data_IF_501331124083
#
_entry.id   IF_501331124083
#
_cell.length_a   1.000
_cell.length_b   1.000
_cell.length_c   1.000
_cell.angle_alpha   90.00
_cell.angle_beta   90.00
_cell.angle_gamma   90.00
#
_symmetry.space_group_name_H-M   'P 1'
#
loop_
_entity.id
_entity.type
_entity.pdbx_description
1 polymer ?
#
# COMPACT_ATOMS: atom_id res chain seq x y z
N UNK A 1 30.08 22.63 13.45
CA UNK A 1 30.31 21.89 12.61
C UNK A 1 31.12 21.01 13.24
N UNK A 2 31.42 20.70 14.11
CA UNK A 2 32.53 19.74 14.74
C UNK A 2 31.27 18.34 14.98
N UNK A 3 29.48 18.62 15.62
CA UNK A 3 29.13 17.61 15.95
C UNK A 3 28.49 16.48 14.46
N UNK A 4 28.43 17.91 13.45
CA UNK A 4 27.84 17.41 12.06
C UNK A 4 29.01 15.95 11.48
N UNK A 5 30.23 16.52 11.57
CA UNK A 5 31.17 16.01 11.15
C UNK A 5 31.25 14.71 11.96
N UNK A 6 30.86 13.97 13.38
CA UNK A 6 30.92 13.49 14.07
C UNK A 6 30.27 12.80 13.84
N UNK A 7 28.62 12.89 13.96
CA UNK A 7 27.71 12.04 12.76
C UNK A 7 27.85 11.41 11.78
N UNK A 8 28.53 12.15 10.99
CA UNK A 8 28.79 11.68 9.35
C UNK A 8 29.31 10.92 9.34
N UNK A 9 30.71 10.61 10.28
CA UNK A 9 32.02 9.43 10.74
C UNK A 9 30.72 8.05 11.12
N UNK A 10 29.84 8.30 12.29
CA UNK A 10 29.22 7.24 12.77
C UNK A 10 27.89 7.08 11.70
N UNK A 11 27.76 7.66 11.13
CA UNK A 11 26.56 7.11 10.14
C UNK A 11 27.04 6.60 8.88
N UNK A 12 28.59 6.70 8.46
CA UNK A 12 29.02 6.13 7.67
C UNK A 12 29.35 4.64 8.02
N UNK A 13 29.96 4.66 8.90
CA UNK A 13 30.45 3.78 10.08
C UNK A 13 29.63 2.33 10.09
N UNK A 14 28.52 3.10 10.50
CA UNK A 14 27.22 2.33 10.94
C UNK A 14 26.22 1.69 9.45
N UNK A 15 26.54 2.48 8.80
CA UNK A 15 25.74 2.06 7.64
C UNK A 15 26.64 1.31 6.28
N UNK A 16 27.60 1.42 5.99
CA UNK A 16 28.59 0.65 5.49
C UNK A 16 29.10 -0.60 5.94
N UNK A 17 29.00 -0.77 7.07
CA UNK A 17 29.15 -2.16 7.57
C UNK A 17 28.30 -3.38 7.47
N UNK A 18 28.77 -4.48 6.45
CA UNK A 18 27.48 -5.07 5.55
C UNK A 18 27.32 -6.03 6.58
N UNK A 19 27.16 -5.73 8.03
CA UNK A 19 26.92 -6.92 8.75
C UNK A 19 25.44 -5.95 9.26
N UNK A 20 24.47 -7.07 10.10
CA UNK A 20 23.03 -6.30 10.31
C UNK A 20 23.18 -6.47 11.95
N UNK A 21 23.86 -6.94 12.58
CA UNK A 21 24.53 -7.09 14.06
C UNK A 21 24.39 -5.63 14.76
N UNK A 22 25.33 -5.36 14.03
CA UNK A 22 25.32 -3.47 14.45
C UNK A 22 24.28 -2.83 14.18
N UNK A 23 23.79 -2.82 13.47
CA UNK A 23 22.15 -1.98 13.21
C UNK A 23 21.57 -2.67 13.66
N UNK A 24 20.94 -3.96 13.78
CA UNK A 24 20.29 -4.52 15.47
C UNK A 24 20.22 -3.99 16.63
N UNK A 25 21.50 -3.98 17.17
CA UNK A 25 22.17 -3.11 18.62
C UNK A 25 21.90 -1.40 18.64
N UNK A 26 21.53 -0.99 17.31
CA UNK A 26 21.55 0.80 17.17
C UNK A 26 19.94 0.42 16.76
N UNK A 27 19.42 -0.02 16.48
CA UNK A 27 17.64 -0.12 16.71
C UNK A 27 17.66 -0.61 18.17
N UNK A 28 18.31 -1.48 18.68
CA UNK A 28 17.82 -1.38 20.88
C UNK A 28 18.31 -0.23 21.19
N UNK A 29 18.96 0.46 20.57
CA UNK A 29 19.77 2.02 21.56
C UNK A 29 18.52 2.62 21.13
N UNK A 30 17.43 2.98 19.75
CA UNK A 30 16.07 3.65 20.18
C UNK A 30 15.12 3.66 20.68
N UNK A 31 14.79 2.41 21.32
CA UNK A 31 14.03 2.07 22.31
C UNK A 31 14.34 2.06 23.75
N UNK A 32 15.70 2.82 24.12
CA UNK A 32 16.39 2.64 25.82
C UNK A 32 14.83 3.92 26.31
N UNK A 33 14.76 4.44 27.54
CA UNK A 33 14.21 5.27 28.32
C UNK A 33 15.38 6.65 27.50
N UNK A 34 14.31 7.66 27.53
CA UNK A 34 14.40 8.69 26.28
C UNK A 34 15.55 9.63 27.25
N UNK A 35 15.65 9.53 28.43
CA UNK A 35 16.64 10.15 29.54
C UNK A 35 18.14 9.84 29.27
N UNK A 36 18.31 8.47 28.42
CA UNK A 36 19.36 7.90 28.57
C UNK A 36 20.37 8.57 27.64
N UNK A 37 21.64 8.53 27.68
CA UNK A 37 22.66 9.27 26.64
C UNK A 37 22.89 8.35 25.49
N UNK A 38 22.58 6.57 25.18
CA UNK A 38 22.35 6.02 24.38
C UNK A 38 21.37 6.64 23.69
N UNK A 39 20.13 7.11 24.04
CA UNK A 39 18.71 7.03 23.55
C UNK A 39 19.23 8.39 22.60
N UNK A 40 19.27 9.38 23.11
CA UNK A 40 19.72 10.60 22.33
C UNK A 40 20.56 10.50 21.64
N UNK A 41 22.20 9.85 21.68
CA UNK A 41 23.10 9.87 20.81
C UNK A 41 22.65 9.35 19.59
N UNK A 42 21.63 8.22 19.93
CA UNK A 42 21.24 6.87 18.66
C UNK A 42 20.02 8.04 18.36
N UNK A 43 19.19 8.39 18.55
CA UNK A 43 17.97 9.43 17.99
C UNK A 43 18.65 10.40 16.88
N UNK A 44 19.80 11.28 17.38
CA UNK A 44 20.31 12.25 16.73
C UNK A 44 21.07 11.60 15.67
N UNK A 45 21.68 10.18 15.50
CA UNK A 45 22.17 9.65 14.60
C UNK A 45 21.25 8.97 13.57
N UNK A 46 20.21 8.74 14.15
CA UNK A 46 19.21 8.35 13.30
C UNK A 46 18.28 9.24 12.75
N UNK A 47 18.14 10.32 12.87
CA UNK A 47 17.49 11.18 12.32
C UNK A 47 18.35 11.89 11.23
N UNK A 48 19.69 12.18 11.40
CA UNK A 48 20.80 12.15 10.53
C UNK A 48 20.92 11.44 9.26
N UNK A 49 20.94 10.07 9.73
CA UNK A 49 20.78 9.39 8.80
C UNK A 49 19.66 9.54 7.89
N UNK A 50 18.11 9.20 8.35
CA UNK A 50 16.88 9.52 7.90
C UNK A 50 17.53 10.47 6.91
N UNK A 51 17.62 12.04 6.57
CA UNK A 51 17.65 12.70 6.55
C UNK A 51 18.91 12.81 4.90
N UNK A 52 20.33 12.23 5.86
CA UNK A 52 21.30 12.55 4.52
C UNK A 52 21.72 11.10 4.11
N UNK A 53 21.23 9.96 4.73
CA UNK A 53 21.78 8.74 4.18
C UNK A 53 20.54 7.52 3.63
N UNK A 54 19.42 8.13 3.58
CA UNK A 54 17.96 7.46 3.09
C UNK A 54 18.27 6.00 2.70
N UNK A 55 18.45 6.13 1.57
CA UNK A 55 18.79 4.75 0.86
C UNK A 55 19.35 3.50 1.23
N UNK A 56 21.10 4.17 2.01
CA UNK A 56 21.52 2.94 2.78
C UNK A 56 20.82 2.71 4.17
N UNK A 57 19.84 3.77 4.90
CA UNK A 57 19.07 3.21 5.90
C UNK A 57 17.74 2.53 5.87
N UNK A 58 17.71 2.70 4.78
CA UNK A 58 16.56 1.88 3.83
C UNK A 58 16.95 -0.07 3.74
N UNK A 59 18.12 -0.05 3.16
CA UNK A 59 18.85 -1.31 2.53
C UNK A 59 19.04 -1.72 3.62
N UNK A 60 19.86 -0.93 4.76
CA UNK A 60 20.40 -1.89 6.23
C UNK A 60 18.66 -2.12 7.21
N UNK A 61 18.07 -1.73 7.23
CA UNK A 61 16.95 -2.04 8.05
C UNK A 61 15.97 -3.13 7.73
N UNK A 62 16.24 -3.16 6.15
CA UNK A 62 15.45 -3.95 5.49
C UNK A 62 16.44 -5.99 6.02
N UNK A 63 17.62 -5.62 6.09
CA UNK A 63 18.45 -6.30 6.29
C UNK A 63 18.42 -6.82 7.63
N UNK A 64 18.11 -6.15 8.49
CA UNK A 64 17.80 -6.74 9.71
C UNK A 64 16.46 -7.01 10.30
N UNK A 65 15.62 -6.56 9.56
CA UNK A 65 14.07 -7.14 9.39
C UNK A 65 14.05 -8.56 9.16
N UNK A 66 14.80 -9.00 7.69
CA UNK A 66 14.83 -10.38 7.23
C UNK A 66 15.92 -11.37 8.03
N UNK A 67 16.88 -10.28 8.35
CA UNK A 67 17.93 -11.33 9.15
C UNK A 67 17.84 -11.85 10.58
N UNK A 68 17.21 -10.99 11.07
CA UNK A 68 17.71 -10.63 12.77
C UNK A 68 16.52 -11.77 13.40
N UNK A 69 17.37 -13.07 14.18
CA UNK A 69 16.58 -14.17 14.55
C UNK A 69 15.75 -13.65 15.84
N UNK A 70 15.92 -12.06 16.29
CA UNK A 70 14.80 -11.21 17.36
C UNK A 70 13.68 -10.96 16.72
N UNK A 71 12.45 -11.30 16.68
CA UNK A 71 11.06 -10.84 16.47
C UNK A 71 10.86 -9.48 17.17
N UNK A 72 10.85 -8.78 18.36
CA UNK A 72 11.01 -7.64 18.70
C UNK A 72 12.08 -6.33 17.72
N UNK A 73 13.38 -6.93 17.73
CA UNK A 73 13.99 -6.32 16.45
C UNK A 73 13.86 -5.74 15.30
N UNK A 74 13.29 -7.42 14.81
CA UNK A 74 12.53 -7.25 13.46
C UNK A 74 11.73 -6.01 13.16
N UNK A 75 10.56 -6.60 14.57
CA UNK A 75 9.57 -5.47 14.11
C UNK A 75 9.75 -3.87 14.49
N UNK A 76 11.04 -3.90 15.29
CA UNK A 76 10.97 -1.93 15.33
C UNK A 76 12.05 -1.81 14.42
N UNK A 77 13.00 -2.56 13.49
CA UNK A 77 13.52 -2.27 12.43
C UNK A 77 12.31 -1.64 11.23
N UNK A 78 11.51 -2.47 10.72
CA UNK A 78 10.07 -2.01 9.84
C UNK A 78 9.47 -0.92 10.74
N UNK A 79 9.08 -1.25 11.83
CA UNK A 79 8.17 0.14 12.34
C UNK A 79 9.16 1.36 12.05
N UNK A 80 10.77 1.47 12.49
CA UNK A 80 11.45 3.05 12.46
C UNK A 80 11.32 3.22 10.69
N UNK A 81 11.79 2.17 9.88
CA UNK A 81 11.66 2.29 7.95
C UNK A 81 10.18 2.52 8.27
N UNK A 82 9.07 2.18 8.09
CA UNK A 82 7.92 2.83 7.72
C UNK A 82 7.76 4.24 8.12
N UNK A 83 8.51 5.00 9.19
CA UNK A 83 7.94 6.08 9.52
C UNK A 83 8.82 6.81 8.74
N UNK A 84 10.11 6.28 8.76
CA UNK A 84 11.14 6.76 8.23
C UNK A 84 10.61 7.87 6.46
N UNK A 85 10.26 6.34 5.77
CA UNK A 85 9.56 6.72 4.79
C UNK A 85 8.31 7.41 4.35
N UNK A 86 7.81 7.33 5.47
CA UNK A 86 6.15 8.09 5.47
C UNK A 86 6.50 9.81 5.24
N UNK A 87 7.62 10.13 6.39
CA UNK A 87 8.34 11.52 6.35
C UNK A 87 8.57 12.45 5.46
N UNK A 88 9.39 11.37 4.62
CA UNK A 88 10.41 11.12 3.50
C UNK A 88 9.58 11.51 1.96
N UNK A 89 8.34 10.93 2.49
CA UNK A 89 7.42 10.83 1.09
C UNK A 89 7.03 12.52 1.35
N UNK A 90 6.47 12.94 2.07
CA UNK A 90 5.63 13.93 2.19
C UNK A 90 7.25 15.14 2.05
N UNK A 91 8.18 14.82 2.30
CA UNK A 91 9.21 15.79 1.42
C UNK A 91 9.61 15.47 0.04
N UNK A 92 8.77 15.18 -0.60
CA UNK A 92 8.65 14.41 -2.15
C UNK A 92 10.68 14.04 -2.52
N UNK A 93 10.56 13.31 -1.44
CA UNK A 93 12.46 12.24 -1.43
C UNK A 93 12.24 10.80 -2.57
N UNK A 94 12.83 11.00 -3.33
CA UNK A 94 13.00 9.56 -4.34
C UNK A 94 14.21 8.90 -4.10
N UNK A 95 14.00 7.44 -3.76
CA UNK A 95 15.21 6.34 -3.67
C UNK A 95 16.00 6.50 -4.97
N UNK A 96 17.49 6.85 -4.77
CA UNK A 96 18.03 6.69 -5.85
C UNK A 96 17.86 4.92 -6.68
N UNK A 97 17.82 5.29 -8.52
CA UNK A 97 17.91 3.96 -8.94
C UNK A 97 18.50 3.00 -8.92
N UNK A 98 20.51 3.40 -8.37
CA UNK A 98 21.50 2.47 -7.73
C UNK A 98 20.69 1.60 -6.51
N UNK A 99 19.98 2.32 -5.93
CA UNK A 99 19.24 1.85 -4.81
C UNK A 99 18.47 0.85 -4.60
N UNK A 100 17.21 1.42 -5.36
CA UNK A 100 16.33 0.28 -6.05
C UNK A 100 16.59 -1.20 -6.17
N UNK A 101 17.81 -1.09 -7.13
CA UNK A 101 18.47 -2.32 -7.60
C UNK A 101 18.53 -3.57 -6.45
N UNK A 102 18.74 -2.92 -5.37
CA UNK A 102 19.15 -3.51 -3.96
C UNK A 102 17.85 -3.80 -3.48
N UNK A 103 17.50 -2.70 -2.91
CA UNK A 103 15.74 -2.73 -2.39
C UNK A 103 14.57 -3.35 -2.82
N UNK A 104 14.84 -3.52 -3.89
CA UNK A 104 13.81 -4.31 -4.90
C UNK A 104 13.81 -5.80 -4.18
N UNK A 105 14.99 -6.43 -5.00
CA UNK A 105 14.59 -7.54 -4.35
C UNK A 105 14.75 -7.95 -3.18
N UNK A 106 15.13 -7.36 -2.06
CA UNK A 106 15.43 -7.71 -0.56
C UNK A 106 14.32 -7.48 0.23
N UNK A 107 13.12 -6.09 -0.75
CA UNK A 107 11.70 -6.55 -0.05
C UNK A 107 10.89 -7.77 -0.78
N UNK A 108 10.69 -8.08 -1.92
CA UNK A 108 10.11 -8.76 -2.41
C UNK A 108 10.26 -10.24 -1.34
N UNK A 109 11.98 -10.22 -0.65
CA UNK A 109 12.47 -11.66 -0.03
C UNK A 109 11.53 -11.02 1.90
N UNK A 110 11.33 -10.41 2.04
CA UNK A 110 10.53 -9.45 3.06
C UNK A 110 8.97 -10.13 3.29
N UNK A 111 8.50 -9.98 2.09
CA UNK A 111 6.87 -9.89 1.78
C UNK A 111 6.66 -11.98 1.83
N UNK A 112 7.83 -12.48 1.05
CA UNK A 112 7.50 -13.84 1.38
C UNK A 112 7.65 -14.58 2.32
N UNK A 113 8.38 -14.27 3.88
CA UNK A 113 8.28 -14.40 4.86
C UNK A 113 7.01 -15.23 5.50
N UNK A 114 7.51 -16.73 5.70
CA UNK A 114 6.64 -17.86 6.08
C UNK A 114 6.04 -17.33 7.49
N UNK A 115 6.33 -16.43 8.24
CA UNK A 115 5.81 -16.03 9.68
C UNK A 115 5.53 -15.07 9.52
N UNK A 116 5.32 -14.02 8.73
CA UNK A 116 5.22 -12.18 8.67
C UNK A 116 4.30 -11.94 9.45
N UNK A 117 4.12 -11.34 10.80
CA UNK A 117 2.92 -10.82 12.16
C UNK A 117 2.21 -9.86 11.37
N UNK A 118 0.65 -10.12 11.45
CA UNK A 118 -0.17 -9.09 11.14
C UNK A 118 0.30 -7.71 11.36
N UNK A 119 0.93 -7.22 12.25
CA UNK A 119 1.53 -5.71 12.79
C UNK A 119 2.62 -5.27 11.19
N UNK A 120 3.53 -6.34 11.12
CA UNK A 120 5.04 -6.30 9.98
C UNK A 120 4.05 -6.13 8.58
N UNK A 121 2.94 -6.98 8.32
CA UNK A 121 2.48 -6.33 7.03
C UNK A 121 2.03 -5.67 6.62
N UNK A 122 1.21 -4.40 8.16
CA UNK A 122 1.12 -3.09 7.80
C UNK A 122 2.16 -2.37 7.45
N UNK A 123 3.31 -2.68 8.14
CA UNK A 123 4.29 -1.36 7.80
C UNK A 123 5.12 -1.81 6.16
N UNK A 124 5.45 -3.38 5.85
CA UNK A 124 5.51 -3.64 4.68
C UNK A 124 4.56 -3.31 3.30
N UNK A 125 3.50 -3.13 4.09
CA UNK A 125 2.98 -2.30 2.01
C UNK A 125 3.04 -1.16 1.87
N UNK A 126 3.23 -0.27 3.28
CA UNK A 126 3.73 0.83 3.29
C UNK A 126 5.25 1.12 2.65
N UNK A 127 5.87 -0.04 3.18
CA UNK A 127 7.34 0.66 2.21
C UNK A 127 7.30 -0.28 0.92
N UNK A 128 6.53 -0.98 0.30
CA UNK A 128 6.24 -1.47 -1.40
C UNK A 128 5.38 -0.40 -1.90
N UNK A 129 4.43 0.45 -0.91
CA UNK A 129 3.78 1.16 -2.14
C UNK A 129 5.28 2.54 -2.10
N UNK A 130 6.09 2.89 -1.50
CA UNK A 130 6.89 3.88 -1.38
C UNK A 130 7.88 3.78 -2.63
N UNK A 131 8.61 2.11 -2.43
CA UNK A 131 9.28 1.60 -2.95
C UNK A 131 9.01 1.68 -4.63
N UNK A 132 7.81 1.35 -5.06
CA UNK A 132 7.01 0.96 -6.25
C UNK A 132 6.60 2.31 -6.76
N UNK A 133 6.72 3.04 -6.02
CA UNK A 133 6.33 4.58 -5.97
C UNK A 133 7.41 4.94 -7.27
N UNK A 134 8.71 4.99 -6.55
CA UNK A 134 9.98 5.62 -7.09
C UNK A 134 10.89 4.22 -8.07
N UNK A 135 10.11 3.15 -8.23
CA UNK A 135 10.65 2.64 -9.19
C UNK A 135 9.62 2.77 -10.52
N UNK A 136 8.31 2.83 -10.03
CA UNK A 136 7.17 2.74 -11.01
C UNK A 136 7.54 4.45 -11.80
N UNK A 137 8.16 4.89 -11.48
CA UNK A 137 7.74 6.54 -11.77
C UNK A 137 9.34 6.86 -12.87
N UNK A 138 10.40 6.06 -12.47
CA UNK A 138 11.69 5.76 -13.66
C UNK A 138 10.74 5.08 -14.62
N UNK A 139 10.72 3.82 -14.62
CA UNK A 139 10.27 3.01 -15.43
C UNK A 139 8.67 2.09 -15.28
N UNK A 140 7.88 1.94 -16.56
CA UNK A 140 6.62 1.37 -15.63
C UNK A 140 6.52 -0.14 -15.60
N UNK A 141 7.69 -0.33 -16.12
CA UNK A 141 8.15 -2.60 -16.15
C UNK A 141 9.09 -2.00 -14.91
N UNK A 142 9.82 -1.21 -14.13
CA UNK A 142 10.58 -1.41 -13.39
C UNK A 142 10.98 -2.09 -12.06
N UNK A 143 9.65 -3.19 -11.58
CA UNK A 143 9.78 -3.91 -10.71
C UNK A 143 8.83 -5.30 -10.70
N UNK A 144 9.61 -5.81 -11.95
CA UNK A 144 8.33 -6.67 -12.90
C UNK A 144 8.37 -7.97 -11.37
N UNK A 145 9.40 -7.90 -10.49
CA UNK A 145 9.75 -9.18 -9.57
C UNK A 145 8.36 -9.03 -8.59
N UNK A 146 8.30 -7.48 -8.57
CA UNK A 146 6.61 -7.21 -7.45
C UNK A 146 5.52 -8.32 -7.98
N UNK A 147 5.68 -7.80 -9.55
CA UNK A 147 4.30 -8.42 -9.81
C UNK A 147 4.25 -10.16 -9.97
N UNK A 148 5.30 -10.74 -9.73
CA UNK A 148 5.48 -12.01 -9.61
C UNK A 148 5.53 -12.67 -8.43
N UNK A 149 5.73 -11.81 -7.65
CA UNK A 149 6.00 -11.73 -5.80
C UNK A 149 4.09 -11.95 -5.49
N UNK A 150 3.54 -11.02 -5.76
CA UNK A 150 1.63 -10.46 -6.26
C UNK A 150 1.06 -11.98 -6.18
N UNK A 151 1.18 -12.17 -7.79
CA UNK A 151 0.70 -14.16 -8.42
C UNK A 151 0.95 -14.77 -7.48
N UNK A 152 2.42 -14.56 -6.89
CA UNK A 152 2.36 -15.97 -5.63
C UNK A 152 1.95 -15.99 -4.37
N UNK A 153 1.31 -14.54 -4.03
CA UNK A 153 0.69 -14.56 -2.83
C UNK A 153 -0.35 -14.46 -2.83
N UNK A 154 -1.06 -13.96 -3.72
CA UNK A 154 -2.55 -14.28 -4.22
C UNK A 154 -2.99 -15.65 -4.38
N UNK A 155 -1.84 -16.76 -4.82
CA UNK A 155 -2.55 -18.06 -4.46
C UNK A 155 -1.95 -18.66 -3.63
N UNK A 156 -1.51 -18.68 -2.31
CA UNK A 156 -0.73 -18.64 -1.29
C UNK A 156 -1.50 -18.44 -0.01
N UNK A 157 -0.84 -16.66 0.28
CA UNK A 157 -1.95 -16.03 0.60
C UNK A 157 -2.44 -14.73 0.59
N UNK A 158 -3.13 -14.74 0.29
CA UNK A 158 -4.32 -13.85 -0.26
C UNK A 158 -4.75 -12.79 0.12
N UNK A 159 -4.79 -12.97 1.44
CA UNK A 159 -5.24 -11.18 2.52
C UNK A 159 -3.78 -10.76 2.32
N UNK A 160 -3.26 -11.14 2.74
CA UNK A 160 -1.50 -10.65 2.20
C UNK A 160 -1.18 -9.86 1.01
N UNK A 161 -1.35 -10.46 -0.29
CA UNK A 161 -1.75 -10.42 -1.29
C UNK A 161 -2.69 -8.71 -1.73
N UNK A 162 -4.04 -8.87 -1.36
CA UNK A 162 -4.79 -7.65 -1.53
C UNK A 162 -4.24 -6.80 -0.05
N UNK A 163 -3.73 -6.90 1.08
CA UNK A 163 -3.48 -5.89 1.78
C UNK A 163 -2.02 -5.27 0.62
N UNK A 164 -0.86 -5.84 0.09
CA UNK A 164 0.14 -4.92 -0.32
C UNK A 164 -0.45 -4.46 -1.66
N UNK A 165 -1.46 -5.10 -2.44
CA UNK A 165 -2.21 -4.46 -3.53
C UNK A 165 -2.66 -3.13 -3.10
N UNK A 166 -3.15 -2.71 -2.24
CA UNK A 166 -4.30 -1.58 -1.71
C UNK A 166 -3.45 -0.48 -1.60
N UNK A 167 -2.43 -0.67 -1.16
CA UNK A 167 -1.68 0.95 -0.98
C UNK A 167 -0.47 0.50 -2.34
N UNK A 168 -0.34 0.11 -3.20
CA UNK A 168 -0.15 0.11 -4.08
C UNK A 168 -0.30 1.69 -5.08
N UNK A 169 0.69 2.30 -5.81
CA UNK A 169 0.17 3.65 -6.13
C UNK A 169 -0.38 3.23 -7.59
N UNK A 170 -0.76 4.04 -8.44
CA UNK A 170 -1.46 4.07 -9.81
C UNK A 170 0.07 3.35 -10.57
N UNK A 171 -0.85 1.75 -10.84
CA UNK A 171 0.00 0.83 -11.53
C UNK A 171 -0.54 0.94 -13.33
N UNK A 172 0.47 0.25 -14.23
CA UNK A 172 0.96 0.08 -15.49
C UNK A 172 -0.44 -1.01 -15.71
N UNK A 173 -0.94 -1.31 -16.51
CA UNK A 173 -1.92 -2.79 -16.71
C UNK A 173 -1.13 -3.67 -17.64
N UNK A 174 -0.34 -3.45 -17.61
CA UNK A 174 0.94 -4.25 -18.21
C UNK A 174 1.54 -5.22 -16.76
N UNK A 175 1.34 -4.31 -16.01
CA UNK A 175 1.78 -4.52 -14.48
C UNK A 175 0.80 -5.73 -13.73
N UNK A 176 -0.44 -5.30 -13.83
CA UNK A 176 -1.48 -5.90 -13.11
C UNK A 176 -1.51 -6.90 -13.90
N UNK A 177 -1.69 -7.20 -15.19
CA UNK A 177 -1.94 -8.23 -16.42
C UNK A 177 -1.11 -9.61 -15.51
N UNK A 178 -0.37 -9.53 -14.73
CA UNK A 178 1.00 -10.33 -14.08
C UNK A 178 0.06 -11.46 -13.45
N UNK A 179 -0.73 -10.68 -12.52
CA UNK A 179 -1.65 -11.30 -11.38
C UNK A 179 -3.03 -10.98 -11.59
N UNK A 180 -3.48 -10.29 -12.45
CA UNK A 180 -4.76 -10.00 -12.70
C UNK A 180 -6.13 -11.20 -12.66
N UNK A 181 -5.51 -12.06 -13.40
CA UNK A 181 -6.33 -13.35 -13.65
C UNK A 181 -6.73 -13.77 -12.47
N UNK A 182 -5.94 -14.57 -11.81
CA UNK A 182 -6.29 -14.94 -10.01
C UNK A 182 -6.60 -13.92 -9.14
N UNK A 183 -6.20 -12.82 -9.12
CA UNK A 183 -6.38 -12.10 -8.28
C UNK A 183 -8.37 -11.54 -8.57
N UNK A 184 -9.00 -11.52 -9.34
CA UNK A 184 -9.96 -11.56 -9.94
C UNK A 184 -10.77 -12.93 -9.21
N UNK A 185 -10.45 -13.96 -9.71
CA UNK A 185 -11.07 -15.38 -9.46
C UNK A 185 -10.94 -15.35 -7.87
N UNK A 186 -9.87 -14.45 -7.12
CA UNK A 186 -9.74 -14.70 -5.25
C UNK A 186 -11.65 -13.99 -5.09
N UNK A 187 -11.11 -12.40 -5.68
CA UNK A 187 -11.98 -11.82 -5.44
C UNK A 187 -13.44 -12.15 -5.67
N UNK A 188 -13.74 -12.66 -6.42
CA UNK A 188 -15.01 -13.53 -7.04
C UNK A 188 -15.28 -14.68 -5.61
N UNK A 189 -14.46 -15.60 -5.55
CA UNK A 189 -14.42 -16.64 -4.67
C UNK A 189 -14.78 -15.83 -3.07
N UNK A 190 -14.15 -14.79 -2.66
CA UNK A 190 -15.14 -14.03 -1.45
C UNK A 190 -15.85 -13.36 -1.64
N UNK A 191 -16.06 -12.41 -2.71
CA UNK A 191 -17.39 -12.01 -2.47
C UNK A 191 -18.70 -12.65 -2.78
N UNK A 192 -18.64 -13.98 -4.06
CA UNK A 192 -20.08 -14.15 -4.28
C UNK A 192 -19.90 -16.11 -3.69
N UNK A 193 -19.05 -16.77 -3.22
CA UNK A 193 -18.89 -18.17 -2.85
C UNK A 193 -18.90 -18.39 -1.26
N UNK A 194 -18.51 -17.25 -0.67
CA UNK A 194 -18.30 -17.79 0.94
C UNK A 194 -19.52 -18.46 1.36
N UNK A 195 -19.31 -19.37 2.22
CA UNK A 195 -20.33 -20.05 2.73
C UNK A 195 -21.06 -19.28 3.84
N UNK A 196 -21.97 -19.48 4.29
CA UNK A 196 -22.97 -18.14 5.51
C UNK A 196 -21.92 -18.46 6.42
N UNK A 197 -21.86 -19.24 6.56
CA UNK A 197 -21.44 -19.77 7.92
C UNK A 197 -20.39 -19.45 8.62
N UNK A 198 -19.40 -18.89 7.83
CA UNK A 198 -18.32 -18.85 7.91
C UNK A 198 -17.46 -17.78 7.27
N UNK A 199 -18.38 -16.51 6.69
CA UNK A 199 -17.82 -15.83 6.14
C UNK A 199 -17.17 -14.72 7.12
N UNK A 200 -15.46 -14.70 6.61
CA UNK A 200 -15.41 -13.61 7.92
C UNK A 200 -15.74 -12.00 6.97
N UNK A 201 -16.00 -11.27 7.79
CA UNK A 201 -15.96 -9.74 7.26
C UNK A 201 -14.97 -8.89 7.38
N UNK A 202 -14.35 -9.16 7.99
CA UNK A 202 -12.50 -8.65 7.35
C UNK A 202 -12.09 -8.66 6.23
N UNK A 203 -12.52 -10.33 6.11
CA UNK A 203 -11.78 -11.02 4.66
C UNK A 203 -12.60 -10.22 2.94
N UNK A 204 -14.08 -10.02 3.58
CA UNK A 204 -15.25 -9.86 2.25
C UNK A 204 -15.03 -8.10 2.37
N UNK A 205 -14.60 -7.63 3.62
CA UNK A 205 -14.42 -6.41 2.82
C UNK A 205 -12.73 -6.38 2.65
N UNK A 206 -12.07 -6.73 2.85
CA UNK A 206 -10.95 -6.59 2.33
C UNK A 206 -10.74 -6.79 0.63
N UNK A 207 -11.49 -7.70 0.26
CA UNK A 207 -12.05 -8.39 -1.37
C UNK A 207 -12.73 -6.95 -2.18
N UNK A 208 -13.54 -6.37 -0.82
CA UNK A 208 -14.66 -5.30 -1.69
C UNK A 208 -13.77 -4.20 -1.96
N UNK A 209 -12.92 -4.04 -1.21
CA UNK A 209 -11.65 -2.88 -1.12
C UNK A 209 -11.31 -3.23 -2.00
N UNK A 210 -10.09 -4.06 -2.44
CA UNK A 210 -9.64 -4.42 -3.55
C UNK A 210 -9.97 -4.38 -5.30
N UNK A 211 -11.37 -5.09 -5.31
CA UNK A 211 -12.09 -4.73 -6.18
C UNK A 211 -12.56 -3.71 -6.33
N UNK A 212 -12.98 -2.76 -6.26
CA UNK A 212 -12.85 -1.44 -6.62
C UNK A 212 -11.85 -0.51 -6.59
N UNK A 213 -10.16 -0.80 -5.45
CA UNK A 213 -9.60 -0.33 -6.13
C UNK A 213 -8.69 -0.42 -7.48
N UNK A 214 -8.71 -2.05 -8.05
CA UNK A 214 -8.76 -2.91 -9.17
C UNK A 214 -9.35 -1.97 -10.44
N UNK A 215 -10.76 -1.38 -9.89
CA UNK A 215 -11.53 -0.94 -10.64
C UNK A 215 -11.04 0.82 -11.13
N UNK A 216 -10.39 1.12 -10.08
CA UNK A 216 -10.16 2.55 -10.19
C UNK A 216 -8.83 2.39 -10.95
N UNK A 217 -7.94 1.56 -10.80
CA UNK A 217 -6.40 1.19 -11.63
C UNK A 217 -6.85 1.02 -13.23
N UNK A 218 -8.13 0.40 -13.33
CA UNK A 218 -8.36 -0.21 -14.72
C UNK A 218 -8.95 0.68 -15.60
N UNK A 219 -9.49 1.67 -14.89
CA UNK A 219 -10.38 2.99 -15.30
C UNK A 219 -10.35 4.10 -16.28
N UNK A 220 -8.45 3.90 -16.50
CA UNK A 220 -7.80 4.82 -17.25
C UNK A 220 -7.49 4.25 -19.00
N UNK A 221 -7.57 3.04 -19.51
CA UNK A 221 -7.55 2.51 -20.67
C UNK A 221 -8.90 2.13 -20.65
N UNK A 222 -9.37 2.30 -22.18
CA UNK A 222 -10.67 1.36 -22.69
C UNK A 222 -10.76 0.16 -22.52
N UNK A 223 -9.59 -1.30 -22.63
CA UNK A 223 -9.80 -2.29 -22.17
C UNK A 223 -9.75 -2.17 -20.61
N UNK A 224 -9.33 -1.16 -20.18
CA UNK A 224 -9.46 -1.63 -18.52
C UNK A 224 -10.79 -1.20 -17.79
N UNK A 225 -11.80 -0.38 -18.22
CA UNK A 225 -12.71 0.11 -18.49
C UNK A 225 -14.00 -0.85 -18.71
N UNK A 226 -13.86 -1.75 -19.43
CA UNK A 226 -14.78 -2.64 -19.58
C UNK A 226 -14.73 -3.56 -18.09
N UNK A 227 -13.24 -4.13 -18.14
CA UNK A 227 -12.56 -4.96 -16.97
C UNK A 227 -13.65 -4.54 -15.70
N UNK A 228 -13.26 -2.86 -15.54
CA UNK A 228 -13.51 -2.22 -14.51
C UNK A 228 -15.45 -2.35 -14.16
N UNK A 229 -16.12 -2.65 -15.19
CA UNK A 229 -17.30 -2.44 -15.24
C UNK A 229 -17.71 -3.76 -14.58
N UNK A 230 -17.16 -5.39 -15.32
CA UNK A 230 -17.08 -6.75 -14.82
C UNK A 230 -17.08 -6.57 -13.18
N UNK A 231 -15.67 -6.13 -12.58
CA UNK A 231 -15.74 -5.90 -11.25
C UNK A 231 -16.86 -5.13 -10.73
N UNK A 232 -17.32 -3.87 -10.89
CA UNK A 232 -18.71 -3.68 -10.22
C UNK A 232 -19.73 -4.30 -10.42
N UNK A 233 -20.19 -5.25 -11.61
CA UNK A 233 -21.39 -5.79 -11.28
C UNK A 233 -21.12 -7.08 -10.85
N UNK A 234 -19.77 -7.78 -10.16
CA UNK A 234 -19.63 -8.68 -9.39
C UNK A 234 -19.99 -8.07 -7.93
N UNK A 235 -19.12 -7.03 -7.32
CA UNK A 235 -20.05 -6.22 -6.38
C UNK A 235 -21.27 -5.84 -6.23
N UNK A 236 -21.67 -5.81 -7.17
CA UNK A 236 -23.18 -5.60 -6.83
C UNK A 236 -23.92 -6.52 -7.04
N UNK A 237 -23.31 -7.78 -7.58
CA UNK A 237 -24.10 -8.74 -7.35
C UNK A 237 -23.79 -9.45 -5.76
N UNK A 238 -23.03 -9.30 -5.34
CA UNK A 238 -22.23 -9.57 -4.09
C UNK A 238 -23.35 -8.68 -2.94
N UNK A 239 -23.68 -7.64 -3.12
CA UNK A 239 -24.35 -6.66 -2.57
C UNK A 239 -25.84 -6.62 -2.52
N UNK A 240 -26.35 -7.17 -3.47
CA UNK A 240 -27.92 -7.49 -3.40
C UNK A 240 -27.96 -8.77 -3.06
N UNK A 241 -27.22 -9.80 -2.97
CA UNK A 241 -27.05 -11.44 -2.62
C UNK A 241 -27.08 -10.91 -0.59
N UNK A 242 -26.48 -10.34 -0.47
CA UNK A 242 -26.68 -9.94 1.30
C UNK A 242 -28.03 -9.01 2.03
N UNK A 243 -28.32 -8.71 0.98
CA UNK A 243 -29.42 -7.66 1.15
C UNK A 243 -30.21 -8.82 1.14
N UNK A 244 -30.68 -9.82 0.04
CA UNK A 244 -31.76 -10.47 -0.12
C UNK A 244 -31.67 -11.99 1.03
N UNK A 245 -30.21 -11.75 1.84
CA UNK A 245 -30.27 -12.68 3.23
C UNK A 245 -30.49 -12.28 4.04
N UNK A 246 -30.83 -10.34 4.47
CA UNK A 246 -31.04 -9.40 5.26
C UNK A 246 -30.02 -9.06 6.01
N UNK A 247 -28.79 -9.26 5.30
CA UNK A 247 -27.30 -8.85 6.29
C UNK A 247 -27.19 -7.65 5.83
N UNK A 248 -28.00 -6.75 5.78
CA UNK A 248 -27.52 -5.22 5.24
C UNK A 248 -26.92 -4.93 6.50
N UNK A 249 -26.93 -5.15 7.46
CA UNK A 249 -26.00 -4.58 8.84
C UNK A 249 -24.38 -4.69 8.06
N UNK A 250 -24.31 -6.12 7.78
CA UNK A 250 -22.71 -6.74 7.14
C UNK A 250 -22.51 -5.89 6.03
N UNK A 251 -23.23 -5.66 5.10
CA UNK A 251 -22.91 -4.71 3.94
C UNK A 251 -22.49 -3.09 4.03
N UNK A 252 -23.55 -2.64 5.24
CA UNK A 252 -22.97 -1.09 5.82
C UNK A 252 -21.69 -1.38 6.12
N UNK A 253 -21.58 -2.38 7.24
CA UNK A 253 -20.41 -2.39 7.75
C UNK A 253 -19.18 -2.14 6.54
N UNK A 254 -19.18 -3.61 5.95
CA UNK A 254 -17.74 -3.75 4.47
C UNK A 254 -17.76 -2.06 3.67
N UNK A 255 -19.13 -1.28 3.47
CA UNK A 255 -19.08 -0.19 2.71
C UNK A 255 -18.57 1.26 3.78
N UNK A 256 -18.48 0.96 5.28
CA UNK A 256 -18.02 2.18 6.04
C UNK A 256 -16.55 1.46 5.54
N UNK A 257 -15.80 0.33 5.84
CA UNK A 257 -14.84 0.51 5.61
C UNK A 257 -14.27 0.83 4.22
N UNK A 258 -15.29 0.41 3.24
CA UNK A 258 -14.89 1.22 1.97
C UNK A 258 -14.53 2.25 1.55
N UNK A 259 -15.51 3.65 2.17
CA UNK A 259 -15.61 4.61 2.47
C UNK A 259 -13.84 5.19 3.53
N UNK A 260 -13.72 4.55 4.34
CA UNK A 260 -12.61 4.79 4.71
C UNK A 260 -11.01 5.18 3.94
N UNK A 261 -11.38 3.78 3.24
CA UNK A 261 -9.90 3.40 2.23
C UNK A 261 -10.08 4.05 1.62
N UNK A 262 -11.07 4.93 0.34
CA UNK A 262 -11.25 5.45 -0.05
C UNK A 262 -10.91 6.97 -0.24
N UNK A 263 -11.04 7.39 1.28
CA UNK A 263 -10.57 8.52 1.43
C UNK A 263 -9.40 8.79 1.75
N UNK A 264 -8.60 8.09 2.28
CA UNK A 264 -6.77 7.63 2.36
C UNK A 264 -6.49 7.08 1.06
N UNK A 265 -6.94 6.30 0.19
CA UNK A 265 -6.16 6.57 -0.93
C UNK A 265 -6.21 7.79 -1.49
N UNK A 266 -7.34 8.36 -1.98
CA UNK A 266 -7.75 9.48 -2.14
C UNK A 266 -6.69 11.09 -2.00
N UNK A 267 -6.23 10.95 -1.10
CA UNK A 267 -5.29 11.27 -0.46
C UNK A 267 -4.23 11.25 -1.30
N UNK A 268 -3.76 9.84 -1.62
CA UNK A 268 -2.52 9.50 -1.80
C UNK A 268 -2.60 9.58 -3.12
N UNK A 269 -3.25 8.85 -3.94
CA UNK A 269 -3.37 8.60 -5.70
C UNK A 269 -4.48 10.03 -5.66
N UNK A 270 -3.78 10.66 -6.78
CA UNK A 270 -4.51 11.72 -7.54
C UNK A 270 -5.20 11.37 -8.50
N UNK A 271 -6.53 11.05 -8.60
CA UNK A 271 -7.69 10.42 -9.55
C UNK A 271 -7.99 10.99 -10.79
N UNK A 272 -7.60 10.10 -11.84
CA UNK A 272 -8.03 10.77 -13.33
C UNK A 272 -9.58 11.27 -13.21
N UNK A 273 -10.23 11.89 -13.93
CA UNK A 273 -11.26 11.93 -14.17
C UNK A 273 -12.34 10.80 -14.19
N UNK A 274 -11.36 9.84 -15.46
CA UNK A 274 -11.90 8.75 -15.83
C UNK A 274 -12.62 7.77 -14.39
N UNK A 275 -11.09 7.49 -13.56
CA UNK A 275 -11.33 6.90 -12.16
C UNK A 275 -12.09 7.70 -11.15
N UNK A 276 -12.44 9.02 -11.08
CA UNK A 276 -13.74 9.71 -10.82
C UNK A 276 -15.20 9.21 -11.24
N UNK A 277 -15.06 9.12 -12.65
CA UNK A 277 -16.32 8.63 -13.25
C UNK A 277 -16.75 7.34 -13.02
N UNK A 278 -15.63 6.53 -12.80
CA UNK A 278 -16.30 5.02 -11.82
C UNK A 278 -16.69 5.38 -10.65
N UNK A 279 -16.51 5.98 -10.03
CA UNK A 279 -16.37 5.91 -8.61
C UNK A 279 -18.34 6.54 -8.51
N UNK A 280 -18.48 7.24 -9.87
CA UNK A 280 -19.43 8.14 -9.82
C UNK A 280 -20.52 7.03 -10.13
N UNK A 281 -20.23 6.35 -10.66
CA UNK A 281 -21.07 5.30 -11.17
C UNK A 281 -21.10 4.08 -10.23
N UNK A 282 -19.87 3.61 -9.71
CA UNK A 282 -20.11 2.96 -8.34
C UNK A 282 -21.07 3.59 -7.08
N UNK A 283 -21.06 4.24 -6.97
CA UNK A 283 -21.85 5.54 -5.94
C UNK A 283 -23.41 5.66 -6.36
N UNK A 284 -23.97 5.78 -7.49
CA UNK A 284 -24.66 5.98 -8.15
C UNK A 284 -25.42 4.47 -7.99
N UNK A 285 -24.64 3.32 -8.12
CA UNK A 285 -25.25 1.88 -8.17
C UNK A 285 -25.70 1.68 -6.62
N UNK A 286 -24.64 1.44 -5.90
CA UNK A 286 -24.80 1.22 -4.63
C UNK A 286 -25.98 2.02 -3.86
N UNK A 287 -26.01 3.18 -4.08
CA UNK A 287 -26.99 4.18 -3.27
C UNK A 287 -28.64 3.32 -3.96
N UNK A 288 -28.58 2.38 -4.80
CA UNK A 288 -30.08 1.44 -5.32
C UNK A 288 -30.11 0.18 -4.60
N UNK A 289 -29.38 0.06 -3.51
CA UNK A 289 -29.02 -1.19 -3.39
C UNK A 289 -29.47 -1.24 -1.76
N UNK A 290 -31.11 -2.04 -1.11
CA UNK A 290 -31.06 -2.04 0.09
C UNK A 290 -31.42 -0.90 0.06
N UNK A 291 -31.74 -0.37 1.68
CA UNK A 291 -32.29 0.53 2.31
C UNK A 291 -30.90 1.58 2.99
N UNK A 292 -30.10 0.63 3.54
CA UNK A 292 -28.55 1.53 4.63
C UNK A 292 -27.56 1.64 3.44
N UNK A 293 -27.40 1.95 2.21
CA UNK A 293 -26.29 1.57 1.78
C UNK A 293 -26.07 3.72 0.67
N UNK A 294 -27.42 4.30 1.24
CA UNK A 294 -27.63 5.55 0.73
C UNK A 294 -26.26 6.60 1.39
N UNK A 295 -25.69 6.19 2.75
CA UNK A 295 -25.12 7.28 3.47
C UNK A 295 -23.82 6.72 2.83
N UNK A 296 -23.26 5.95 2.39
CA UNK A 296 -21.80 5.78 2.12
C UNK A 296 -21.89 5.75 0.45
N UNK A 297 -22.81 5.50 -0.29
CA UNK A 297 -22.98 6.10 -1.67
C UNK A 297 -22.77 8.04 -1.74
N UNK A 298 -23.28 8.56 -0.50
CA UNK A 298 -23.21 10.10 -0.83
C UNK A 298 -21.94 10.40 0.25
N UNK A 299 -21.25 9.57 1.07
CA UNK A 299 -19.86 10.25 1.36
C UNK A 299 -18.75 9.42 0.19
N UNK A 300 -18.96 8.62 -0.75
CA UNK A 300 -18.20 8.80 -1.94
C UNK A 300 -18.37 9.56 -3.01
N UNK A 301 -19.80 9.89 -3.37
CA UNK A 301 -19.86 10.99 -4.18
C UNK A 301 -19.50 12.39 -4.12
N UNK A 302 -19.48 12.51 -2.36
CA UNK A 302 -18.91 13.99 -1.75
C UNK A 302 -17.07 13.81 -2.08
N UNK A 303 -16.88 13.20 -2.00
CA UNK A 303 -15.36 12.96 -2.02
C UNK A 303 -14.98 12.81 -3.51
N UNK A 304 -15.98 12.15 -4.13
CA UNK A 304 -15.86 12.09 -5.80
C UNK A 304 -15.71 14.03 -6.42
N UNK A 305 -16.98 14.71 -6.08
CA UNK A 305 -17.07 15.70 -6.12
C UNK A 305 -16.53 16.90 -5.39
N UNK A 306 -15.40 16.40 -4.82
CA UNK A 306 -14.12 17.38 -4.48
C UNK A 306 -13.18 17.50 -4.71
N UNK A 307 -13.00 15.85 -5.52
CA UNK A 307 -11.71 16.01 -6.47
C UNK A 307 -11.87 16.55 -7.52
N UNK A 308 -13.07 16.69 -8.28
CA UNK A 308 -13.34 17.05 -9.36
C UNK A 308 -13.36 18.87 -8.93
N UNK A 309 -13.78 19.26 -8.56
CA UNK A 309 -13.29 20.86 -8.04
C UNK A 309 -12.12 21.08 -7.23
N UNK A 310 -11.31 20.24 -7.41
CA UNK A 310 -9.76 20.59 -7.18
C UNK A 310 -8.67 20.16 -8.25
N UNK A 311 -9.05 19.62 -8.88
CA UNK A 311 -8.60 19.16 -10.28
C UNK A 311 -9.09 20.20 -11.79
N UNK A 312 -10.51 20.68 -11.11
CA UNK A 312 -10.97 21.83 -12.08
C UNK A 312 -9.71 23.12 -12.57
N UNK A 313 -9.16 23.17 -12.35
CA UNK A 313 -8.11 23.75 -12.80
C UNK A 313 -6.62 23.58 -14.16
N UNK A 314 -6.35 22.35 -13.87
CA UNK A 314 -5.64 21.51 -14.53
C UNK A 314 -6.01 21.10 -16.11
N UNK A 315 -6.24 21.84 -17.04
CA UNK A 315 -6.43 21.99 -18.33
C UNK A 315 -5.25 21.68 -18.56
N UNK A 316 -4.69 19.83 -18.57
CA UNK A 316 -3.55 19.46 -19.21
C UNK A 316 -4.21 19.76 -21.16
N UNK A 317 -3.96 20.75 -21.67
CA UNK A 317 -4.48 21.44 -23.13
C UNK A 317 -3.03 19.85 -24.10
N UNK A 318 -4.02 19.06 -24.57
CA UNK A 318 -3.51 17.79 -25.45
C UNK A 318 -2.82 19.14 -26.71
N UNK A 319 -1.42 19.82 -26.30
CA UNK A 319 -0.62 20.40 -27.46
C UNK A 319 0.86 20.10 -27.52
N UNK A 320 1.34 20.09 -27.98
CA UNK A 320 2.27 19.54 -28.81
C UNK A 320 3.04 18.04 -29.32
N UNK A 321 2.65 17.95 -30.80
CA UNK A 321 3.61 17.44 -31.71
C UNK A 321 4.45 16.50 -31.24
#
# INVERSE_FOLDING_TARGET
MAESSLLMFSARDLLATPSHERLAYFVEQLYKPHETYEYQGAQALYKFCVANFSNCLTLMLLKVYLHSPDDLIRFRAISLLSEALTGLRNRSFELSPVALDVIKPLLVSCLTMPEAKKPDTKMLRIIVSCVARNAMKLDPHGWDELGDCMLTLVNTDPVRAFNVFLDLPQLSVGFINRFFKHLIEEIEDVLLLSDEQDRDEEYWSLALETAVKLGIQLSNSEKGLDVARVILDTVLKSANLLVRKGEEQFLQRGFAHLVKFLALDANTCRYSRNQCGFLSEFSFKISRIGTHTKEAAMKINLMVTKLENHNGCINYDERHV
#
